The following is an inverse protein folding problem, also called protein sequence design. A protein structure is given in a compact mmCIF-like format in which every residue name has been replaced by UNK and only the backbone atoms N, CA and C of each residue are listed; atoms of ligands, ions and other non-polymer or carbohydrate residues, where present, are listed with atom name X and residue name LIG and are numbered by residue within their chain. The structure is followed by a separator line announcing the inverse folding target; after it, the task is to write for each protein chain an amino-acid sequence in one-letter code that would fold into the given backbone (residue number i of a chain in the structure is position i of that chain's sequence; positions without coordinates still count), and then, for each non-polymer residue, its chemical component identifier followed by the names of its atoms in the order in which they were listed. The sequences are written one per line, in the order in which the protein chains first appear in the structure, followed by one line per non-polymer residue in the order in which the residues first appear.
data_IF_215797547187
#
_entry.id   IF_215797547187
#
_cell.length_a   1.000
_cell.length_b   1.000
_cell.length_c   1.000
_cell.angle_alpha   90.00
_cell.angle_beta   90.00
_cell.angle_gamma   90.00
#
_symmetry.space_group_name_H-M   'P 1'
#
loop_
_entity.id
_entity.type
_entity.pdbx_description
1 polymer ?
#
# COMPACT_ATOMS: atom_id res chain seq x y z
N UNK A 1 -4.81 10.41 19.87
CA UNK A 1 -4.39 9.44 20.99
C UNK A 1 -4.99 8.13 20.59
N UNK A 2 -4.74 7.14 20.38
CA UNK A 2 -5.18 6.02 20.52
C UNK A 2 -4.62 4.87 21.48
N UNK A 3 -5.59 4.43 22.36
CA UNK A 3 -5.35 3.49 23.12
C UNK A 3 -5.21 2.29 22.82
N UNK A 4 -4.18 1.49 22.81
CA UNK A 4 -4.38 0.01 22.82
C UNK A 4 -4.61 -1.14 23.67
N UNK A 5 -5.77 -1.79 23.43
CA UNK A 5 -5.97 -2.84 24.49
C UNK A 5 -5.56 -4.58 23.68
N UNK A 6 -4.82 -5.12 24.43
CA UNK A 6 -4.26 -6.47 23.97
C UNK A 6 -5.18 -7.48 25.28
N UNK A 7 -6.16 -8.12 24.04
CA UNK A 7 -5.74 -9.69 24.38
C UNK A 7 -7.10 -10.25 23.46
N UNK A 8 -6.86 -11.60 22.70
CA UNK A 8 -7.59 -12.40 22.49
C UNK A 8 -6.88 -13.29 21.49
N UNK A 9 -6.27 -14.68 22.22
CA UNK A 9 -5.79 -15.84 21.74
C UNK A 9 -6.24 -16.56 20.41
N UNK A 10 -6.24 -16.93 19.10
CA UNK A 10 -6.50 -17.53 17.55
C UNK A 10 -6.98 -18.96 17.84
N UNK A 11 -8.12 -19.11 17.55
CA UNK A 11 -8.26 -20.02 16.06
C UNK A 11 -9.85 -20.18 15.15
N UNK A 12 -9.53 -20.07 14.22
CA UNK A 12 -10.50 -20.38 12.97
C UNK A 12 -11.31 -20.04 12.69
N UNK A 13 -10.88 -19.11 11.26
CA UNK A 13 -11.90 -17.98 10.71
C UNK A 13 -12.31 -16.69 11.08
N UNK A 14 -11.38 -15.90 11.39
CA UNK A 14 -11.53 -14.50 11.42
C UNK A 14 -11.03 -13.67 10.19
N UNK A 15 -11.70 -14.06 8.56
CA UNK A 15 -11.71 -12.99 7.77
C UNK A 15 -12.26 -11.58 7.94
N UNK A 16 -12.51 -11.83 9.23
CA UNK A 16 -13.67 -10.08 9.01
C UNK A 16 -12.67 -9.06 10.05
N UNK A 17 -11.56 -9.05 10.49
CA UNK A 17 -10.88 -7.73 11.11
C UNK A 17 -10.02 -7.05 10.09
N UNK A 18 -10.30 -6.66 8.79
CA UNK A 18 -9.64 -6.01 7.85
C UNK A 18 -10.40 -4.56 7.78
N UNK A 19 -11.03 -4.35 8.74
CA UNK A 19 -11.81 -2.97 8.10
C UNK A 19 -12.64 -2.27 8.86
N UNK A 20 -11.91 -1.30 9.69
CA UNK A 20 -12.37 -0.75 11.04
C UNK A 20 -11.62 0.80 10.38
N UNK A 21 -11.19 0.95 9.31
CA UNK A 21 -11.13 2.50 8.88
C UNK A 21 -12.24 3.11 7.94
N UNK A 22 -12.66 4.10 8.45
CA UNK A 22 -13.56 5.18 7.96
C UNK A 22 -13.76 6.90 8.05
N UNK A 23 -13.53 6.94 6.35
CA UNK A 23 -13.34 8.56 6.68
C UNK A 23 -14.73 9.25 6.48
N UNK A 24 -15.02 10.67 6.82
CA UNK A 24 -16.10 11.25 6.39
C UNK A 24 -16.14 12.12 5.34
N UNK A 25 -17.04 12.03 4.16
CA UNK A 25 -16.75 12.24 3.05
C UNK A 25 -17.96 14.07 3.43
N UNK A 26 -17.40 15.06 2.76
CA UNK A 26 -18.39 15.91 2.34
C UNK A 26 -18.45 16.17 1.30
N UNK A 27 -19.92 16.25 0.71
CA UNK A 27 -20.15 16.65 -0.52
C UNK A 27 -21.32 17.30 -0.63
N UNK A 28 -21.54 18.52 -1.25
CA UNK A 28 -22.46 19.65 -1.48
C UNK A 28 -23.53 19.60 -0.30
N UNK A 29 -22.20 19.93 1.09
CA UNK A 29 -22.63 20.15 2.35
C UNK A 29 -23.55 19.03 3.17
N UNK A 30 -23.50 17.93 2.59
CA UNK A 30 -24.00 16.68 3.00
C UNK A 30 -22.13 15.84 3.64
N UNK A 31 -22.57 15.36 5.06
CA UNK A 31 -21.42 14.92 5.44
C UNK A 31 -22.44 12.98 5.63
N UNK A 32 -21.16 12.17 4.81
CA UNK A 32 -21.30 11.11 4.47
C UNK A 32 -19.99 10.06 5.40
N UNK A 33 -20.43 9.30 6.29
CA UNK A 33 -18.88 8.36 7.32
C UNK A 33 -19.11 7.08 5.73
N UNK A 34 -17.99 7.01 5.39
CA UNK A 34 -17.43 5.69 4.21
C UNK A 34 -16.85 5.10 5.48
N UNK A 35 -18.12 4.33 6.21
CA UNK A 35 -17.52 3.14 6.79
C UNK A 35 -17.06 1.50 6.06
N UNK A 36 -15.53 1.09 6.36
CA UNK A 36 -15.02 0.00 5.34
C UNK A 36 -14.61 0.73 4.03
N UNK A 37 -13.54 1.71 4.28
CA UNK A 37 -12.67 2.02 3.10
C UNK A 37 -11.78 0.67 2.96
N UNK A 38 -12.04 0.64 1.51
CA UNK A 38 -11.37 -0.91 1.19
C UNK A 38 -9.97 -0.27 1.36
N UNK A 39 -8.90 -1.37 1.99
CA UNK A 39 -7.42 -0.83 1.64
C UNK A 39 -7.19 -0.62 0.17
N UNK A 40 -7.06 0.46 -0.42
CA UNK A 40 -7.20 0.56 -2.03
C UNK A 40 -5.85 -0.71 -2.18
N UNK A 41 -6.09 -1.68 -2.39
CA UNK A 41 -4.71 -2.48 -3.14
C UNK A 41 -4.72 -1.82 -4.39
N UNK A 42 -3.31 -0.85 -3.77
CA UNK A 42 -2.57 0.21 -4.63
C UNK A 42 -1.31 -0.37 -5.27
N UNK A 43 -1.47 -1.36 -6.15
CA UNK A 43 -0.72 -1.79 -7.21
C UNK A 43 -0.47 -0.84 -8.13
N UNK A 44 1.02 -0.62 -8.45
CA UNK A 44 1.66 0.27 -10.06
C UNK A 44 2.50 -1.50 -10.55
N UNK A 45 1.75 -1.33 -11.63
CA UNK A 45 2.00 -2.62 -12.61
C UNK A 45 2.82 -1.39 -13.40
N UNK A 46 4.43 -1.82 -14.01
CA UNK A 46 4.90 -1.42 -15.41
C UNK A 46 6.04 -1.95 -15.90
N UNK A 47 5.47 -3.61 -15.79
CA UNK A 47 6.25 -4.54 -16.55
C UNK A 47 6.05 -4.40 -17.88
N UNK A 48 7.04 -5.21 -18.33
CA UNK A 48 6.99 -5.22 -20.20
C UNK A 48 7.04 -4.46 -20.73
N UNK A 49 7.77 -3.15 -20.03
CA UNK A 49 8.35 -1.85 -21.03
C UNK A 49 9.90 -1.78 -21.64
N UNK A 50 10.01 -0.56 -22.12
CA UNK A 50 10.95 -0.18 -22.19
C UNK A 50 11.73 1.14 -21.34
N UNK A 51 11.53 0.99 -20.04
CA UNK A 51 12.17 2.39 -19.23
C UNK A 51 13.75 1.56 -18.87
N UNK A 52 14.27 2.93 -19.11
CA UNK A 52 15.98 2.59 -18.81
C UNK A 52 16.21 3.74 -18.02
N UNK A 53 17.30 3.70 -17.27
CA UNK A 53 17.94 4.65 -16.28
C UNK A 53 17.39 3.91 -14.89
N UNK A 54 17.22 4.74 -13.53
CA UNK A 54 17.64 4.65 -12.39
C UNK A 54 15.93 4.15 -12.15
N UNK A 55 15.75 3.50 -10.69
CA UNK A 55 14.41 3.84 -9.89
C UNK A 55 14.96 4.88 -9.39
N UNK A 56 13.11 5.68 -8.95
CA UNK A 56 13.67 7.21 -8.61
C UNK A 56 13.78 6.63 -6.93
N UNK A 57 14.38 7.76 -6.25
CA UNK A 57 14.17 7.36 -4.66
C UNK A 57 12.45 7.74 -3.94
N UNK A 58 11.54 8.53 -4.86
CA UNK A 58 10.45 8.98 -4.46
C UNK A 58 9.45 7.67 -4.74
N UNK A 59 9.60 7.03 -5.49
CA UNK A 59 8.56 5.21 -4.54
C UNK A 59 8.64 4.97 -3.83
N UNK A 60 10.03 5.11 -2.45
CA UNK A 60 9.96 5.08 -1.22
C UNK A 60 8.88 5.65 -0.38
N UNK A 61 8.02 6.60 -0.90
CA UNK A 61 7.22 7.56 -0.49
C UNK A 61 6.13 7.06 -0.33
N UNK A 62 5.67 6.00 -1.34
CA UNK A 62 4.09 5.63 -1.57
C UNK A 62 4.04 4.28 -0.75
N UNK A 63 3.81 4.90 0.83
CA UNK A 63 3.95 3.87 2.05
C UNK A 63 2.35 3.13 2.05
N UNK A 64 1.48 3.10 1.37
CA UNK A 64 0.02 3.17 1.25
C UNK A 64 0.38 1.99 0.01
N UNK A 65 1.79 1.38 -0.91
CA UNK A 65 1.51 1.04 -1.60
C UNK A 65 1.48 -0.67 -1.38
N UNK A 66 0.70 -1.32 -2.06
CA UNK A 66 0.35 -3.25 -1.49
C UNK A 66 1.53 -4.13 -2.98
N UNK A 67 1.71 -3.37 -4.00
CA UNK A 67 2.07 -4.43 -4.86
C UNK A 67 3.01 -3.24 -5.68
N UNK A 68 4.17 -3.70 -6.45
CA UNK A 68 5.39 -3.09 -7.27
C UNK A 68 5.64 -4.09 -8.12
N UNK A 69 5.56 -3.09 -9.20
CA UNK A 69 6.30 -4.78 -10.76
C UNK A 69 6.90 -3.49 -11.44
N UNK A 70 8.12 -3.70 -11.24
CA UNK A 70 9.00 -2.98 -12.18
C UNK A 70 9.68 -3.87 -13.55
N UNK A 71 9.18 -4.96 -13.49
CA UNK A 71 9.93 -6.20 -14.34
C UNK A 71 10.18 -6.31 -15.37
N UNK A 72 11.15 -6.61 -16.35
CA UNK A 72 11.00 -6.80 -18.18
C UNK A 72 11.23 -5.16 -17.91
N UNK A 73 11.67 -4.64 -17.72
CA UNK A 73 12.21 -3.21 -18.22
C UNK A 73 13.74 -3.13 -18.45
N UNK A 74 14.34 -1.90 -19.03
CA UNK A 74 15.97 -1.79 -18.95
C UNK A 74 16.25 -1.11 -17.85
N UNK A 75 15.46 -1.17 -16.56
CA UNK A 75 16.32 -0.29 -15.48
C UNK A 75 17.46 -0.95 -15.32
N UNK A 76 18.43 0.12 -14.44
CA UNK A 76 19.89 -0.08 -14.25
C UNK A 76 20.06 0.73 -12.70
N UNK A 77 21.22 -0.11 -12.00
CA UNK A 77 21.61 0.36 -11.14
C UNK A 77 21.08 -0.34 -9.99
N UNK A 78 21.95 0.59 -8.35
CA UNK A 78 21.47 -0.72 -7.21
C UNK A 78 19.71 -0.59 -6.51
N UNK A 79 19.13 -1.20 -6.04
CA UNK A 79 18.07 -0.80 -5.44
C UNK A 79 18.27 -0.11 -4.17
N UNK A 80 17.18 1.30 -3.87
CA UNK A 80 17.48 2.00 -3.04
C UNK A 80 16.98 2.18 -1.78
N UNK A 81 17.84 2.35 -0.73
CA UNK A 81 17.24 1.89 0.46
C UNK A 81 15.91 2.53 0.45
N UNK A 82 15.95 4.02 0.13
CA UNK A 82 14.30 4.39 0.28
C UNK A 82 13.20 2.99 0.01
N UNK A 83 13.30 2.59 -0.67
CA UNK A 83 12.20 0.76 -0.89
C UNK A 83 12.08 0.25 0.21
N UNK A 84 13.04 0.44 1.12
CA UNK A 84 12.59 -0.20 2.80
C UNK A 84 11.88 0.43 3.37
N UNK A 85 11.33 1.86 2.81
CA UNK A 85 10.36 2.58 3.62
C UNK A 85 8.77 2.36 3.22
N UNK A 86 8.20 1.63 2.19
CA UNK A 86 7.50 0.37 1.56
C UNK A 86 6.80 -0.41 2.72
N UNK A 87 6.35 -0.39 3.84
CA UNK A 87 6.07 -1.00 4.91
C UNK A 87 4.75 -1.54 4.31
N UNK A 88 4.12 -1.27 3.58
CA UNK A 88 2.70 -1.89 3.49
C UNK A 88 2.76 -3.01 1.79
N UNK A 89 4.09 -2.89 1.12
CA UNK A 89 4.21 -3.96 0.08
C UNK A 89 3.89 -5.13 0.48
N UNK A 90 3.27 -6.16 0.20
CA UNK A 90 3.03 -7.32 -0.41
C UNK A 90 3.85 -8.31 -1.18
N UNK A 91 3.89 -7.88 -2.36
CA UNK A 91 4.45 -8.26 -3.31
C UNK A 91 5.31 -7.28 -4.11
N UNK A 92 6.89 -7.45 -4.60
CA UNK A 92 7.94 -6.35 -4.91
C UNK A 92 8.16 -7.18 -6.34
N UNK A 93 8.33 -7.05 -7.68
CA UNK A 93 9.16 -7.37 -8.83
C UNK A 93 9.57 -6.66 -9.14
N UNK A 94 11.18 -6.62 -9.44
CA UNK A 94 12.29 -5.26 -9.88
C UNK A 94 12.77 -5.78 -11.31
#
# INVERSE_FOLDING_TARGET
MRTIDKKTNASRYEFHRYYQDSVDVVTKGLKLEVVRILSLYTTIDLSNNKFEGYIPCILGDLIALRVLNLSHNGLQGNILPSLGSLSSVEALDL
#
